data_IF_007486101032
#
_entry.id   IF_007486101032
#
_cell.length_a   1.000
_cell.length_b   1.000
_cell.length_c   1.000
_cell.angle_alpha   90.00
_cell.angle_beta   90.00
_cell.angle_gamma   90.00
#
_symmetry.space_group_name_H-M   'P 1'
#
loop_
_entity.id
_entity.type
_entity.pdbx_description
1 polymer ?
#
# COMPACT_ATOMS: atom_id res chain seq x y z
N UNK A 1 31.05 -18.27 4.31
CA UNK A 1 31.08 -16.90 5.11
C UNK A 1 31.06 -16.45 2.93
N UNK A 2 31.80 -16.76 2.32
CA UNK A 2 32.12 -16.05 1.13
C UNK A 2 31.01 -16.30 0.25
N UNK A 3 30.15 -17.19 0.31
CA UNK A 3 28.91 -17.23 -0.57
C UNK A 3 27.78 -15.92 -0.03
N UNK A 4 27.82 -15.97 1.36
CA UNK A 4 27.37 -14.88 1.55
C UNK A 4 27.50 -13.53 1.36
N UNK A 5 28.43 -13.22 1.11
CA UNK A 5 29.02 -12.33 0.93
C UNK A 5 28.90 -11.83 -0.37
N UNK A 6 28.87 -12.83 -1.44
CA UNK A 6 28.25 -12.77 -2.76
C UNK A 6 27.11 -12.57 -3.27
N UNK A 7 26.28 -13.11 -2.29
CA UNK A 7 24.54 -12.90 -2.26
C UNK A 7 24.37 -11.40 -1.81
N UNK A 8 25.23 -10.89 -0.96
CA UNK A 8 24.61 -9.50 -0.51
C UNK A 8 25.34 -8.79 -1.91
N UNK A 9 26.37 -8.56 -2.24
CA UNK A 9 27.34 -8.33 -3.33
C UNK A 9 26.00 -7.78 -5.00
N UNK A 10 24.90 -9.70 -5.34
CA UNK A 10 24.48 -9.46 -5.98
C UNK A 10 23.13 -8.72 -5.67
N UNK A 11 23.07 -8.61 -4.52
CA UNK A 11 21.62 -8.25 -4.44
C UNK A 11 22.33 -6.63 -4.46
N UNK A 12 22.66 -5.95 -4.30
CA UNK A 12 22.90 -4.52 -4.20
C UNK A 12 23.57 -3.99 -5.26
N UNK A 13 24.25 -4.89 -6.11
CA UNK A 13 24.56 -4.95 -7.88
C UNK A 13 23.10 -4.64 -8.38
N UNK A 14 22.32 -5.42 -8.44
CA UNK A 14 21.05 -5.62 -9.09
C UNK A 14 19.95 -4.53 -8.55
N UNK A 15 20.20 -3.78 -7.00
CA UNK A 15 19.42 -3.29 -6.30
C UNK A 15 19.88 -1.65 -7.16
N UNK A 16 21.43 -1.44 -7.20
CA UNK A 16 21.60 -0.22 -8.17
C UNK A 16 21.67 -0.09 -9.50
N UNK A 17 21.35 -1.26 -10.35
CA UNK A 17 20.94 -1.33 -11.63
C UNK A 17 19.41 -1.28 -11.63
N UNK A 18 18.69 -1.45 -10.31
CA UNK A 18 17.09 -0.92 -10.79
C UNK A 18 17.06 0.84 -10.20
N UNK A 19 17.61 1.05 -9.56
CA UNK A 19 17.64 2.50 -9.19
C UNK A 19 18.12 3.16 -10.15
N UNK A 20 19.07 2.89 -10.87
CA UNK A 20 19.36 3.40 -11.95
C UNK A 20 18.36 3.39 -13.24
N UNK A 21 17.45 2.59 -13.17
CA UNK A 21 16.13 2.10 -14.43
C UNK A 21 17.08 1.67 -15.52
N UNK A 22 18.02 1.15 -15.06
CA UNK A 22 18.94 -0.01 -16.44
C UNK A 22 18.42 -0.99 -16.31
N UNK A 23 17.66 -1.66 -15.42
CA UNK A 23 17.26 -3.17 -15.57
C UNK A 23 15.80 -2.76 -15.25
N UNK A 24 14.35 -3.58 -15.82
CA UNK A 24 13.47 -2.92 -15.36
C UNK A 24 12.81 -4.17 -13.98
N UNK A 25 12.43 -3.52 -12.77
CA UNK A 25 11.61 -4.42 -11.79
C UNK A 25 11.96 -6.17 -11.86
N UNK A 26 10.81 -5.76 -13.24
CA UNK A 26 9.69 -7.16 -13.64
C UNK A 26 10.79 -8.29 -13.91
N UNK A 27 12.23 -7.99 -14.63
CA UNK A 27 13.37 -8.75 -14.92
C UNK A 27 14.16 -8.91 -13.69
N UNK A 28 14.71 -8.02 -12.80
CA UNK A 28 15.90 -7.89 -12.21
C UNK A 28 15.66 -8.60 -10.94
N UNK A 29 14.46 -9.01 -10.56
CA UNK A 29 13.98 -9.96 -9.44
C UNK A 29 14.02 -11.35 -10.10
N UNK A 30 13.20 -12.20 -10.87
CA UNK A 30 13.56 -13.38 -11.24
C UNK A 30 15.08 -13.76 -11.75
N UNK A 31 15.65 -12.42 -12.30
CA UNK A 31 17.49 -12.69 -12.59
C UNK A 31 18.18 -12.52 -11.35
N UNK A 32 18.23 -12.32 -10.29
CA UNK A 32 18.31 -12.06 -9.17
C UNK A 32 18.52 -12.90 -8.34
N UNK A 33 16.99 -13.76 -8.35
CA UNK A 33 16.60 -14.68 -7.12
C UNK A 33 17.64 -16.08 -8.31
N UNK A 34 17.69 -16.31 -9.27
CA UNK A 34 17.98 -17.35 -10.24
C UNK A 34 20.23 -17.08 -9.74
N UNK A 35 20.10 -15.81 -10.20
CA UNK A 35 22.14 -15.86 -9.26
C UNK A 35 22.38 -16.35 -8.15
N UNK A 36 21.31 -16.05 -7.31
CA UNK A 36 21.52 -16.48 -5.96
C UNK A 36 21.29 -17.81 -5.52
N UNK A 37 20.98 -18.74 -6.43
CA UNK A 37 20.30 -20.03 -6.19
C UNK A 37 21.79 -20.49 -6.83
N UNK A 38 22.65 -20.05 -8.42
CA UNK A 38 23.92 -20.65 -8.68
C UNK A 38 24.66 -20.29 -7.91
N UNK A 39 25.10 -18.86 -7.13
CA UNK A 39 25.63 -19.23 -5.83
C UNK A 39 25.95 -19.84 -4.71
N UNK A 40 24.40 -19.91 -4.19
CA UNK A 40 24.24 -21.08 -3.49
C UNK A 40 24.47 -22.37 -4.05
N UNK A 41 24.97 -22.98 -4.97
CA UNK A 41 24.95 -24.25 -5.70
C UNK A 41 23.95 -25.35 -5.93
N UNK A 42 23.15 -24.12 -5.65
CA UNK A 42 21.13 -25.22 -5.96
C UNK A 42 21.80 -25.54 -7.69
N UNK A 43 21.12 -26.96 -8.18
CA UNK A 43 21.43 -27.83 -9.13
C UNK A 43 20.24 -27.49 -10.14
N UNK A 44 20.01 -26.92 -11.27
CA UNK A 44 18.58 -26.49 -12.05
C UNK A 44 17.89 -27.25 -12.13
N UNK A 45 18.29 -28.73 -12.69
CA UNK A 45 17.00 -29.32 -11.79
C UNK A 45 17.79 -30.97 -11.42
N UNK A 46 17.57 -31.06 -10.12
CA UNK A 46 17.58 -32.75 -9.66
C UNK A 46 16.20 -33.11 -8.20
N UNK A 47 16.61 -34.35 -8.07
CA UNK A 47 16.07 -34.60 -6.96
C UNK A 47 16.96 -35.31 -6.09
N UNK A 48 16.14 -34.95 -4.57
CA UNK A 48 16.89 -35.70 -3.10
C UNK A 48 16.97 -36.83 -3.21
N UNK A 49 17.63 -38.10 -2.18
CA UNK A 49 16.96 -39.16 -1.83
C UNK A 49 16.08 -39.56 -1.49
N UNK A 50 14.83 -38.56 -1.15
CA UNK A 50 13.46 -39.14 -1.33
C UNK A 50 12.62 -38.78 -2.44
N UNK A 51 13.12 -38.63 -3.57
CA UNK A 51 11.98 -37.94 -4.28
C UNK A 51 12.17 -37.13 -4.65
N UNK A 52 12.79 -35.72 -3.44
CA UNK A 52 11.72 -34.30 -4.43
C UNK A 52 12.60 -33.76 -4.96
N UNK A 53 12.01 -32.88 -5.47
CA UNK A 53 12.88 -31.80 -6.30
C UNK A 53 13.23 -30.89 -5.59
N UNK A 54 14.89 -30.88 -6.00
CA UNK A 54 15.38 -29.28 -5.48
C UNK A 54 16.16 -28.86 -6.30
N UNK A 55 15.91 -28.77 -7.48
CA UNK A 55 16.60 -27.80 -8.70
C UNK A 55 15.65 -26.44 -8.46
N UNK A 56 16.54 -25.78 -8.88
CA UNK A 56 15.88 -24.03 -8.35
C UNK A 56 14.63 -23.41 -9.84
N UNK A 57 14.67 -24.39 -10.90
CA UNK A 57 13.58 -24.19 -11.71
C UNK A 57 12.43 -24.70 -10.90
N UNK A 58 12.12 -26.02 -10.02
CA UNK A 58 10.88 -26.00 -9.85
C UNK A 58 10.98 -25.77 -8.12
N UNK A 59 11.66 -25.81 -7.70
CA UNK A 59 11.71 -24.86 -5.90
C UNK A 59 11.20 -23.55 -6.10
N UNK A 60 11.97 -22.65 -6.57
CA UNK A 60 11.62 -21.07 -7.04
C UNK A 60 11.04 -21.02 -7.54
N UNK A 61 10.86 -21.04 -9.31
CA UNK A 61 9.78 -20.94 -10.02
C UNK A 61 8.23 -21.58 -9.82
N UNK A 62 8.36 -22.59 -10.35
CA UNK A 62 7.36 -23.80 -9.81
C UNK A 62 6.55 -23.53 -8.45
N UNK A 63 7.24 -24.10 -7.78
CA UNK A 63 6.63 -23.99 -5.77
C UNK A 63 6.62 -22.64 -5.56
N UNK A 64 7.33 -21.33 -5.78
CA UNK A 64 7.45 -20.07 -5.51
C UNK A 64 5.92 -19.56 -5.86
N UNK A 65 5.44 -19.94 -6.97
CA UNK A 65 4.30 -19.20 -7.65
C UNK A 65 2.92 -19.61 -6.87
N UNK A 66 3.13 -21.58 -6.75
CA UNK A 66 2.13 -21.90 -6.14
C UNK A 66 2.14 -21.57 -4.58
N UNK A 67 3.37 -21.22 -3.58
CA UNK A 67 2.75 -20.65 -2.23
C UNK A 67 2.84 -19.60 -2.43
N UNK A 68 2.81 -18.46 -3.41
CA UNK A 68 2.54 -17.01 -3.37
C UNK A 68 0.80 -17.29 -4.20
N UNK A 69 0.54 -17.79 -4.53
CA UNK A 69 -0.09 -18.27 -4.92
C UNK A 69 -2.07 -17.47 -4.50
N UNK A 70 -1.75 -17.89 -3.16
CA UNK A 70 -2.95 -16.42 -2.34
C UNK A 70 -2.53 -15.41 -2.06
N UNK A 71 -1.63 -15.01 -2.31
CA UNK A 71 -0.92 -13.54 -1.92
C UNK A 71 -1.01 -13.04 -3.14
N UNK A 72 -1.16 -13.53 -4.65
CA UNK A 72 -1.22 -13.23 -5.68
C UNK A 72 -2.73 -13.04 -5.94
N UNK A 73 -3.64 -13.03 -5.44
CA UNK A 73 -4.98 -13.21 -5.57
C UNK A 73 -5.44 -12.46 -4.78
N UNK A 74 -5.23 -12.00 -3.38
CA UNK A 74 -5.56 -11.23 -2.62
C UNK A 74 -4.91 -9.21 -3.02
N UNK A 75 -4.14 -9.25 -3.69
CA UNK A 75 -3.22 -8.48 -4.44
C UNK A 75 -4.21 -8.14 -5.63
N UNK A 76 -4.62 -9.31 -6.44
CA UNK A 76 -5.81 -8.87 -7.40
C UNK A 76 -7.05 -8.63 -7.45
N UNK A 77 -7.49 -9.12 -6.18
CA UNK A 77 -8.78 -8.54 -5.98
C UNK A 77 -8.99 -7.43 -5.29
N UNK A 78 -7.60 -7.11 -4.58
CA UNK A 78 -7.78 -5.82 -3.93
C UNK A 78 -7.61 -4.47 -5.12
N UNK A 79 -7.12 -5.04 -5.60
CA UNK A 79 -6.68 -3.97 -6.58
C UNK A 79 -7.92 -3.63 -7.80
N UNK A 80 -8.80 -4.51 -8.00
CA UNK A 80 -9.93 -4.74 -8.64
C UNK A 80 -11.01 -3.92 -8.14
N UNK A 81 -10.99 -4.31 -6.20
CA UNK A 81 -11.87 -3.33 -5.73
C UNK A 81 -11.69 -1.63 -5.39
N UNK A 82 -10.21 -1.84 -5.52
CA UNK A 82 -10.01 -0.37 -5.81
C UNK A 82 -10.50 0.60 -6.90
N UNK A 83 -10.24 -0.16 -8.05
CA UNK A 83 -10.80 0.04 -9.32
C UNK A 83 -12.14 0.39 -9.61
N UNK A 84 -12.93 -0.54 -8.92
CA UNK A 84 -14.25 -0.42 -8.50
C UNK A 84 -14.95 0.90 -7.41
N UNK A 85 -14.13 0.94 -6.82
CA UNK A 85 -14.16 1.94 -5.80
C UNK A 85 -13.92 3.53 -6.69
N UNK A 86 -13.09 3.51 -7.63
CA UNK A 86 -12.62 4.67 -8.17
C UNK A 86 -13.30 4.73 -9.09
N UNK A 87 -13.93 3.84 -10.02
CA UNK A 87 -14.59 3.71 -11.09
C UNK A 87 -16.27 4.77 -10.99
N UNK A 88 -16.92 4.25 -9.70
CA UNK A 88 -17.96 4.16 -8.92
C UNK A 88 -18.13 5.62 -8.16
N UNK A 89 -16.55 5.88 -7.98
CA UNK A 89 -16.72 7.71 -7.47
C UNK A 89 -16.71 7.18 -5.58
N UNK A 90 -17.18 6.24 -5.65
CA UNK A 90 -16.65 5.69 -3.46
C UNK A 90 -15.57 7.34 -3.18
N UNK A 91 -14.05 6.38 -3.96
CA UNK A 91 -12.96 7.24 -3.64
C UNK A 91 -12.77 8.71 -3.45
N UNK A 92 -13.53 9.18 -4.48
CA UNK A 92 -13.78 10.97 -4.70
C UNK A 92 -14.66 11.42 -3.87
N UNK A 93 -15.75 10.61 -3.15
CA UNK A 93 -16.88 11.24 -2.37
C UNK A 93 -16.11 11.39 -1.14
N UNK A 94 -15.61 9.99 -0.73
CA UNK A 94 -14.62 9.84 0.71
C UNK A 94 -13.61 11.16 0.80
N UNK A 95 -13.18 11.21 -0.01
CA UNK A 95 -11.82 12.27 -0.10
C UNK A 95 -12.49 13.97 -0.08
N UNK A 96 -13.85 14.18 -0.53
CA UNK A 96 -14.57 15.69 -0.80
C UNK A 96 -15.06 15.64 0.50
N UNK A 97 -15.95 14.62 1.17
CA UNK A 97 -16.91 15.00 2.28
C UNK A 97 -15.33 15.15 3.51
N UNK A 98 -14.39 14.38 3.56
CA UNK A 98 -13.25 14.27 4.42
C UNK A 98 -12.86 15.94 4.11
N UNK A 99 -12.64 17.01 3.13
CA UNK A 99 -12.32 18.06 2.98
C UNK A 99 -13.18 19.21 3.35
N UNK A 100 -14.71 18.66 3.35
CA UNK A 100 -15.65 19.48 3.59
C UNK A 100 -16.32 19.24 5.06
N UNK A 101 -15.79 18.08 5.90
CA UNK A 101 -15.81 18.31 7.27
C UNK A 101 -14.50 19.20 7.95
N UNK A 102 -13.23 19.17 7.74
CA UNK A 102 -12.81 20.04 7.80
C UNK A 102 -12.38 21.55 7.85
N UNK A 103 -13.52 22.06 7.13
CA UNK A 103 -14.21 23.17 6.81
C UNK A 103 -13.16 24.50 6.81
N UNK A 104 -12.98 25.33 7.39
CA UNK A 104 -12.47 26.87 7.17
C UNK A 104 -10.57 26.17 8.05
N UNK A 105 -10.28 25.22 8.35
CA UNK A 105 -9.18 25.24 8.94
C UNK A 105 -8.33 24.45 9.00
N UNK A 106 -6.99 24.69 8.10
CA UNK A 106 -6.32 23.97 7.59
C UNK A 106 -5.77 22.55 8.12
N UNK A 107 -5.19 22.84 9.26
CA UNK A 107 -4.95 22.06 10.15
C UNK A 107 -5.89 20.26 10.43
N UNK A 108 -6.94 20.98 10.58
CA UNK A 108 -8.00 20.05 10.62
C UNK A 108 -8.49 19.00 9.72
N UNK A 109 -8.58 19.72 8.09
CA UNK A 109 -8.72 19.32 6.89
C UNK A 109 -7.48 18.39 6.86
N UNK A 110 -6.16 18.91 6.87
CA UNK A 110 -5.19 18.18 6.73
C UNK A 110 -5.11 16.53 7.71
N UNK A 111 -5.54 16.54 8.51
CA UNK A 111 -6.00 15.60 9.97
C UNK A 111 -7.00 14.98 9.53
N UNK A 112 -8.09 15.30 8.97
CA UNK A 112 -9.16 14.44 8.41
C UNK A 112 -8.88 14.13 6.65
N UNK A 113 -7.89 14.56 5.85
CA UNK A 113 -7.49 14.36 4.54
C UNK A 113 -6.34 12.62 5.51
N UNK A 114 -5.85 12.91 6.37
CA UNK A 114 -4.81 11.52 7.00
C UNK A 114 -5.61 10.62 7.29
N UNK A 115 -6.60 10.45 7.93
CA UNK A 115 -7.36 10.04 8.72
C UNK A 115 -8.39 8.89 7.20
N UNK A 116 -8.79 9.74 6.49
CA UNK A 116 -9.55 9.24 5.02
C UNK A 116 -8.52 8.32 4.12
N UNK A 117 -7.15 9.23 3.91
CA UNK A 117 -6.13 8.40 2.65
C UNK A 117 -5.99 6.99 3.78
N UNK A 118 -5.51 6.78 4.94
CA UNK A 118 -5.23 5.64 5.77
C UNK A 118 -6.51 4.44 5.66
N UNK A 119 -7.47 5.03 6.13
CA UNK A 119 -8.82 3.86 5.51
C UNK A 119 -8.92 3.72 4.45
N UNK A 120 -8.81 4.52 3.15
CA UNK A 120 -8.52 4.16 1.60
C UNK A 120 -7.78 2.96 1.19
N UNK A 121 -6.63 3.37 2.26
CA UNK A 121 -5.21 2.16 1.65
C UNK A 121 -4.96 0.99 2.78
N UNK A 122 -5.95 0.62 3.56
CA UNK A 122 -6.59 -0.28 4.13
C UNK A 122 -6.69 -1.66 3.15
N UNK A 123 -7.77 -0.83 1.99
CA UNK A 123 -7.89 -2.10 0.48
C UNK A 123 -7.56 -1.74 -0.58
N UNK A 124 -7.42 -0.17 -0.54
CA UNK A 124 -6.23 0.04 -1.83
C UNK A 124 -4.65 -0.69 -2.44
N UNK A 125 -4.81 -0.91 -3.83
CA UNK A 125 -3.17 -1.60 -3.49
C UNK A 125 -2.94 -0.84 -4.65
N UNK A 126 -1.91 -0.99 -5.00
CA UNK A 126 -1.11 -0.51 -5.99
C UNK A 126 -0.42 0.45 -6.89
N UNK A 127 0.13 1.38 -7.41
CA UNK A 127 0.65 2.33 -8.06
C UNK A 127 -0.44 3.11 -8.37
N UNK A 128 -1.33 2.54 -9.04
CA UNK A 128 -2.64 2.99 -9.83
C UNK A 128 -3.36 3.98 -9.31
N UNK A 129 -4.08 3.38 -8.01
CA UNK A 129 -4.72 4.01 -6.51
C UNK A 129 -3.64 4.84 -6.10
N UNK A 130 -2.47 4.84 -5.82
CA UNK A 130 -1.52 5.79 -5.00
C UNK A 130 -1.92 7.34 -6.45
N UNK A 131 -1.97 7.05 -7.55
CA UNK A 131 -1.44 8.24 -8.29
C UNK A 131 -2.85 8.60 -8.12
N UNK A 132 -3.69 7.95 -8.46
CA UNK A 132 -5.45 8.59 -8.42
C UNK A 132 -5.68 9.10 -6.98
N UNK A 133 -5.60 8.49 -5.83
CA UNK A 133 -5.94 9.34 -4.63
C UNK A 133 -4.84 10.44 -4.04
N UNK A 134 -3.54 10.31 -4.78
CA UNK A 134 -2.93 11.35 -4.59
C UNK A 134 -3.06 12.75 -5.55
N UNK A 135 -3.78 12.39 -7.05
CA UNK A 135 -4.07 13.28 -7.40
C UNK A 135 -5.27 14.34 -7.35
N UNK A 136 -5.78 13.79 -6.37
CA UNK A 136 -6.92 14.45 -5.99
C UNK A 136 -6.74 15.24 -4.35
N UNK A 137 -5.65 14.45 -3.24
CA UNK A 137 -5.74 14.74 -1.97
C UNK A 137 -4.62 15.87 -2.24
N UNK A 138 -3.75 15.74 -3.10
CA UNK A 138 -2.93 16.79 -2.89
C UNK A 138 -3.08 18.27 -3.71
N UNK A 139 -3.73 18.38 -4.82
CA UNK A 139 -4.59 19.90 -5.28
C UNK A 139 -5.31 20.59 -3.22
N UNK A 140 -6.01 19.33 -2.95
CA UNK A 140 -7.09 19.84 -1.94
C UNK A 140 -5.58 20.56 -0.23
N UNK A 141 -5.01 19.68 0.04
CA UNK A 141 -3.92 19.93 0.61
C UNK A 141 -3.17 21.19 0.63
N UNK A 142 -3.01 21.68 -1.07
CA UNK A 142 -2.66 22.74 -1.50
C UNK A 142 -3.28 23.50 -1.27
N UNK A 143 -4.56 23.25 -1.26
CA UNK A 143 -5.27 25.06 -1.67
C UNK A 143 -5.96 25.34 -0.19
N UNK A 144 -5.64 24.44 0.53
CA UNK A 144 -5.66 24.66 1.97
C UNK A 144 -4.51 25.39 2.58
N UNK A 145 -3.83 25.50 2.07
CA UNK A 145 -2.33 26.18 2.04
C UNK A 145 -1.09 25.56 2.64
N UNK A 146 -1.78 24.08 2.35
CA UNK A 146 -0.22 23.41 3.14
C UNK A 146 0.67 23.40 1.62
N UNK A 147 2.08 23.63 1.98
CA UNK A 147 3.45 23.71 0.72
C UNK A 147 3.25 22.74 0.43
N UNK A 148 3.74 22.06 -1.20
CA UNK A 148 3.36 20.87 -2.48
C UNK A 148 3.99 19.95 -1.65
N UNK A 149 5.37 20.18 -1.17
CA UNK A 149 6.51 19.23 -0.96
C UNK A 149 5.80 18.63 0.49
N UNK A 150 5.42 19.44 1.57
CA UNK A 150 4.69 18.89 2.86
C UNK A 150 3.32 18.20 2.46
N UNK A 151 2.49 18.68 1.67
CA UNK A 151 1.15 18.07 0.94
C UNK A 151 1.88 16.63 0.46
N UNK A 152 2.81 16.61 0.02
CA UNK A 152 3.52 15.12 -0.47
C UNK A 152 3.80 14.07 0.54
N UNK A 153 4.79 14.60 1.57
CA UNK A 153 5.21 13.86 2.57
C UNK A 153 4.07 13.42 3.48
N UNK A 154 2.65 14.24 3.74
CA UNK A 154 2.08 13.98 4.71
C UNK A 154 0.93 12.80 3.80
N UNK A 155 0.83 13.07 2.39
CA UNK A 155 -0.15 12.06 1.78
C UNK A 155 0.77 10.71 2.01
N UNK A 156 2.16 10.41 1.62
CA UNK A 156 2.97 9.65 1.70
C UNK A 156 2.93 8.92 2.91
N UNK A 157 2.90 9.47 4.23
CA UNK A 157 2.72 8.98 5.55
C UNK A 157 1.02 8.60 5.92
N UNK A 158 0.35 9.16 5.50
CA UNK A 158 -1.21 8.88 5.41
C UNK A 158 -1.56 7.38 4.63
N UNK A 159 -0.59 7.37 3.75
CA UNK A 159 -0.77 6.33 3.05
C UNK A 159 0.21 4.60 3.27
N UNK A 160 0.94 5.53 4.29
CA UNK A 160 1.78 3.99 4.49
C UNK A 160 1.46 3.85 5.70
N UNK A 161 0.51 4.74 6.49
CA UNK A 161 -0.12 4.39 7.81
C UNK A 161 -1.55 3.52 7.10
N UNK A 162 -2.15 3.79 6.61
CA UNK A 162 -3.13 2.71 5.78
C UNK A 162 -2.83 1.30 5.34
N UNK A 163 -1.75 1.31 4.33
CA UNK A 163 -0.77 0.42 4.28
C UNK A 163 -0.65 -1.14 5.80
N UNK A 164 -0.11 -0.78 6.80
CA UNK A 164 -0.05 -1.17 7.91
C UNK A 164 -1.40 -1.92 7.94
N UNK A 165 -2.90 -1.48 8.14
CA UNK A 165 -3.87 -2.69 7.80
C UNK A 165 -4.31 -3.34 6.24
N UNK A 166 -3.57 -3.15 5.05
CA UNK A 166 -3.97 -3.60 4.07
C UNK A 166 -4.12 -5.04 4.23
N UNK A 167 -4.48 -5.74 4.31
CA UNK A 167 -5.01 -7.10 4.21
C UNK A 167 -4.43 -7.82 3.18
N UNK A 168 -3.87 -7.80 2.08
CA UNK A 168 -3.27 -8.06 0.78
C UNK A 168 -2.00 -8.58 1.35
N UNK A 169 -1.48 -7.14 1.82
CA UNK A 169 0.01 -7.32 2.58
C UNK A 169 0.17 -8.48 3.34
N UNK A 170 -1.12 -7.95 4.82
CA UNK A 170 -0.90 -9.61 5.62
C UNK A 170 -0.87 -10.93 4.80
N UNK A 171 -1.76 -11.39 4.09
CA UNK A 171 -1.40 -12.43 3.14
C UNK A 171 -0.18 -12.61 2.32
N UNK A 172 0.47 -11.60 1.70
CA UNK A 172 1.71 -11.57 1.31
C UNK A 172 2.69 -12.28 2.37
N UNK A 173 3.29 -10.88 3.09
CA UNK A 173 3.93 -11.38 4.81
C UNK A 173 3.55 -12.93 5.53
N UNK A 174 1.93 -13.49 5.28
CA UNK A 174 1.72 -14.40 5.86
C UNK A 174 2.47 -15.84 4.78
N UNK A 175 2.42 -15.27 3.11
CA UNK A 175 3.11 -16.77 2.43
C UNK A 175 4.32 -16.16 2.57
N UNK A 176 5.45 -15.49 2.86
CA UNK A 176 6.56 -15.39 2.75
C UNK A 176 7.03 -15.65 4.11
N UNK A 177 7.29 -15.76 4.99
CA UNK A 177 7.71 -15.46 6.61
C UNK A 177 6.44 -17.20 7.28
N UNK A 178 5.98 -17.64 6.57
CA UNK A 178 4.82 -18.70 6.96
C UNK A 178 4.10 -18.56 8.31
N UNK A 179 3.52 -17.34 8.75
CA UNK A 179 3.48 -16.77 10.29
C UNK A 179 1.58 -16.93 9.58
N UNK A 180 0.81 -17.24 10.93
CA UNK A 180 -0.69 -17.07 10.84
C UNK A 180 -1.04 -15.51 10.79
N UNK A 181 -2.15 -15.40 10.18
CA UNK A 181 -2.58 -13.56 10.22
C UNK A 181 -2.61 -13.05 11.22
N UNK A 182 -2.89 -13.98 12.71
CA UNK A 182 -3.10 -13.06 13.79
C UNK A 182 -1.86 -13.18 15.07
N UNK A 183 -1.13 -13.34 14.01
CA UNK A 183 1.03 -12.67 14.45
C UNK A 183 0.71 -11.91 13.93
N UNK A 184 0.53 -11.69 12.35
CA UNK A 184 1.33 -11.00 11.42
C UNK A 184 -0.41 -9.09 11.99
N UNK A 185 -1.27 -9.59 12.21
CA UNK A 185 -1.91 -8.70 12.66
C UNK A 185 -1.71 -8.01 14.11
N UNK A 186 -1.49 -8.60 15.16
CA UNK A 186 -0.71 -8.20 16.06
C UNK A 186 0.72 -7.43 15.85
N UNK A 187 1.05 -7.46 15.70
CA UNK A 187 2.63 -7.25 14.63
C UNK A 187 2.05 -5.53 14.29
N UNK A 188 1.11 -5.52 13.59
CA UNK A 188 0.57 -4.41 12.64
C UNK A 188 0.12 -3.22 13.25
N UNK A 189 -0.35 -4.13 14.58
CA UNK A 189 -0.94 -2.67 15.84
C UNK A 189 -0.07 -1.89 16.14
N UNK A 190 0.92 -2.43 16.30
CA UNK A 190 2.27 -1.82 16.90
C UNK A 190 3.09 -0.80 16.21
N UNK A 191 2.85 -1.37 14.53
CA UNK A 191 3.31 -0.57 13.41
C UNK A 191 2.16 0.84 12.90
N UNK A 192 1.06 0.48 13.43
CA UNK A 192 -0.14 1.55 13.03
C UNK A 192 0.17 2.31 14.20
N UNK A 193 0.69 2.33 15.23
CA UNK A 193 0.69 2.95 16.37
C UNK A 193 1.66 3.77 16.53
N UNK A 194 2.94 3.15 15.99
CA UNK A 194 4.04 3.67 15.64
C UNK A 194 4.26 5.13 14.39
N UNK A 195 3.56 4.40 13.15
CA UNK A 195 3.21 4.97 11.86
C UNK A 195 2.52 6.77 12.06
N UNK A 196 1.12 6.43 12.82
CA UNK A 196 0.20 7.53 12.91
C UNK A 196 0.85 8.01 14.27
N UNK A 197 1.35 7.48 14.88
CA UNK A 197 2.16 8.69 15.96
C UNK A 197 3.45 9.71 14.98
N UNK A 198 3.92 9.24 14.22
CA UNK A 198 4.87 9.72 13.26
C UNK A 198 4.33 10.59 12.27
N UNK A 199 3.22 9.87 11.72
CA UNK A 199 2.27 11.30 10.57
C UNK A 199 1.80 12.22 11.26
N UNK A 200 1.29 12.36 12.99
CA UNK A 200 0.87 13.32 13.60
C UNK A 200 2.34 14.15 14.00
N UNK A 201 2.93 13.72 14.12
CA UNK A 201 4.69 14.63 14.58
C UNK A 201 4.56 15.28 13.16
N UNK A 202 4.96 14.73 12.28
CA UNK A 202 5.00 15.51 10.67
C UNK A 202 4.39 16.42 10.40
N UNK A 203 2.97 16.17 10.49
CA UNK A 203 1.93 17.25 10.81
C UNK A 203 2.07 18.32 11.35
N UNK A 204 2.46 18.33 12.55
CA UNK A 204 2.27 19.52 13.55
C UNK A 204 3.75 20.33 13.30
N UNK A 205 5.01 19.22 13.11
CA UNK A 205 6.12 20.08 12.61
C UNK A 205 5.70 20.76 11.32
N UNK A 206 5.51 20.07 10.43
CA UNK A 206 5.24 20.89 9.22
C UNK A 206 4.35 22.09 9.70
N UNK A 207 3.06 22.26 10.20
CA UNK A 207 2.39 23.46 10.18
C UNK A 207 3.12 24.14 11.20
N UNK A 208 3.89 24.08 12.12
CA UNK A 208 4.66 24.70 13.13
C UNK A 208 5.60 25.60 12.17
N UNK A 209 6.56 25.05 11.63
CA UNK A 209 7.56 24.96 10.04
C UNK A 209 7.34 26.35 9.51
N UNK A 210 6.37 25.96 8.18
CA UNK A 210 5.69 26.74 7.55
C UNK A 210 4.31 27.39 7.76
N UNK A 211 3.95 28.31 8.88
CA UNK A 211 3.11 29.55 9.74
C UNK A 211 1.55 28.79 9.01
N UNK A 212 1.40 27.85 8.79
CA UNK A 212 0.06 27.60 7.71
C UNK A 212 -1.27 27.90 8.87
N UNK A 213 -1.50 29.52 8.78
CA UNK A 213 -2.83 29.87 9.87
C UNK A 213 -4.19 29.89 8.74
N UNK A 214 -3.85 30.21 7.51
CA UNK A 214 -5.55 30.44 6.98
C UNK A 214 -4.99 29.41 5.70
N UNK A 215 -7.05 29.05 5.47
CA UNK A 215 -6.81 28.49 3.81
C UNK A 215 -6.82 29.52 2.80
N UNK A 216 -6.32 29.92 2.05
CA UNK A 216 -6.82 30.61 0.71
C UNK A 216 -7.34 29.60 -0.20
N UNK A 217 -8.35 29.67 -0.28
CA UNK A 217 -9.33 28.97 -1.36
C UNK A 217 -8.50 29.50 -2.89
N UNK A 218 -7.29 28.69 -3.34
CA UNK A 218 -7.20 28.94 -4.88
C UNK A 218 -8.76 27.91 -5.54
N UNK A 219 -9.60 28.39 -6.29
CA UNK A 219 -10.16 27.84 -6.83
C UNK A 219 -9.60 26.37 -7.62
N UNK A 220 -10.20 24.89 -7.02
CA UNK A 220 -9.88 23.78 -7.52
C UNK A 220 -10.49 23.98 -8.78
N UNK A 221 -9.47 24.13 -9.51
CA UNK A 221 -9.67 24.18 -11.54
C UNK A 221 -9.64 22.33 -11.65
N UNK A 222 -10.73 22.52 -12.35
CA UNK A 222 -10.60 21.13 -12.98
C UNK A 222 -11.18 19.46 -12.14
N UNK A 223 -11.64 19.72 -11.35
CA UNK A 223 -11.54 18.26 -10.76
C UNK A 223 -13.11 17.48 -11.64
N UNK A 224 -12.77 16.53 -12.67
CA UNK A 224 -13.91 15.99 -13.01
C UNK A 224 -14.83 16.21 -12.18
N UNK A 225 -16.46 16.51 -13.10
CA UNK A 225 -17.28 15.80 -11.94
C UNK A 225 -17.97 14.81 -12.20
N UNK A 226 -17.15 13.96 -11.21
CA UNK A 226 -17.88 12.57 -10.86
C UNK A 226 -19.38 12.89 -10.30
N UNK A 227 -20.03 11.43 -10.62
CA UNK A 227 -20.97 11.12 -10.44
C UNK A 227 -21.06 11.28 -9.00
N UNK A 228 -21.91 12.64 -8.12
CA UNK A 228 -22.20 12.05 -7.17
C UNK A 228 -23.06 11.46 -6.12
N UNK A 229 -22.22 10.41 -5.47
CA UNK A 229 -23.52 9.35 -4.70
C UNK A 229 -24.57 10.29 -3.61
N UNK A 230 -25.32 10.21 -3.75
CA UNK A 230 -26.40 10.76 -3.04
C UNK A 230 -27.15 9.76 -2.40
N UNK A 231 -27.58 10.35 -1.08
CA UNK A 231 -28.68 9.62 -0.46
C UNK A 231 -27.99 8.11 0.94
N UNK A 232 -29.24 7.24 1.12
CA UNK A 232 -28.51 6.60 2.33
C UNK A 232 -27.48 5.51 1.69
N UNK A 233 -27.44 5.26 0.07
CA UNK A 233 -27.00 4.37 -0.45
C UNK A 233 -25.59 4.86 -0.66
N UNK A 234 -25.15 5.94 -0.73
CA UNK A 234 -24.18 6.78 -1.28
C UNK A 234 -23.34 7.04 0.07
N UNK A 235 -23.38 7.07 1.02
CA UNK A 235 -23.65 6.59 2.30
C UNK A 235 -22.95 5.83 3.18
N UNK A 236 -23.09 4.63 2.97
CA UNK A 236 -23.35 2.93 3.10
C UNK A 236 -22.08 2.62 1.99
N UNK A 237 -22.32 3.46 0.87
CA UNK A 237 -21.18 3.28 -0.34
C UNK A 237 -19.38 3.55 0.05
N UNK A 238 -19.66 4.35 1.32
CA UNK A 238 -18.58 5.29 2.13
C UNK A 238 -17.80 3.71 2.72
N UNK A 239 -18.30 3.45 2.98
CA UNK A 239 -17.93 1.94 4.28
C UNK A 239 -17.57 1.12 3.32
N UNK A 240 -17.63 1.03 2.22
CA UNK A 240 -17.08 0.11 1.37
C UNK A 240 -14.99 -0.17 2.15
N UNK A 241 -14.23 0.85 1.74
CA UNK A 241 -13.17 0.23 2.37
C UNK A 241 -12.50 -0.53 3.31
N UNK A 242 -13.70 -0.05 4.56
CA UNK A 242 -13.98 -0.96 5.67
C UNK A 242 -14.03 -2.52 5.57
N UNK A 243 -15.04 -2.85 4.84
CA UNK A 243 -15.43 -3.94 4.73
C UNK A 243 -14.74 -5.18 4.43
N UNK A 244 -13.79 -5.50 3.64
CA UNK A 244 -12.95 -6.65 3.85
C UNK A 244 -11.72 -6.68 5.15
N UNK A 245 -11.69 -5.40 5.81
CA UNK A 245 -10.44 -5.78 6.52
C UNK A 245 -11.43 -6.33 8.37
N UNK A 246 -12.91 -5.31 7.93
CA UNK A 246 -13.34 -5.90 9.31
C UNK A 246 -13.71 -7.41 9.17
N UNK A 247 -14.23 -8.24 7.71
CA UNK A 247 -14.24 -9.55 7.67
C UNK A 247 -13.17 -9.98 8.02
N UNK A 248 -11.80 -9.79 7.58
CA UNK A 248 -11.06 -10.49 8.08
C UNK A 248 -10.22 -10.24 9.51
N UNK A 249 -10.32 -8.90 10.11
CA UNK A 249 -10.49 -8.79 11.23
C UNK A 249 -10.86 -9.19 12.61
N UNK A 250 -12.29 -9.03 12.67
CA UNK A 250 -13.24 -9.52 13.17
C UNK A 250 -14.25 -10.92 13.23
N UNK A 251 -14.48 -10.92 11.85
CA UNK A 251 -15.16 -12.61 11.87
C UNK A 251 -14.15 -13.77 10.73
N UNK A 252 -12.98 -13.24 11.00
CA UNK A 252 -11.46 -14.39 10.91
C UNK A 252 -11.91 -15.13 9.16
N UNK A 253 -12.77 -14.34 8.17
CA UNK A 253 -13.14 -14.61 7.40
C UNK A 253 -11.72 -14.77 6.49
N UNK A 254 -10.83 -16.15 5.62
CA UNK A 254 -10.22 -15.95 4.59
C UNK A 254 -10.18 -14.73 3.85
N UNK A 255 -8.83 -13.56 3.62
CA UNK A 255 -8.00 -13.10 3.12
C UNK A 255 -8.88 -12.92 1.63
N UNK A 256 -9.04 -13.54 0.88
CA UNK A 256 -9.15 -13.95 -0.41
C UNK A 256 -10.94 -13.24 -0.53
N UNK A 257 -11.61 -14.44 -0.02
CA UNK A 257 -12.76 -13.91 -0.17
C UNK A 257 -13.63 -12.90 0.62
N UNK A 258 -12.60 -12.50 1.32
CA UNK A 258 -13.26 -11.06 1.93
C UNK A 258 -13.14 -9.48 1.26
N UNK A 259 -12.39 -9.63 -0.01
CA UNK A 259 -12.56 -8.83 -1.02
C UNK A 259 -13.43 -9.28 -1.79
#
# INVERSE_FOLDING_TARGET
MLQGILIIVVFLVIAALMMTKKIPTLLALPLMAVIICIIAGVPAVGTDAEGNAIGWLQTVVENGTVRMGSAIMAVIFGAWLGQLMNKTGVTENIIKKSAELGGDRPLVVTLIMVVAVAILFTTLSGLGSIIMVGSIVLPILVSVGVPAISAACIFLMAFTTGLTFNIANWKSFSSIFGLEIEQIKSFEIYLLIATLIATLVLVFVEFKKNGVKFAFSAPVSDVPETRQLKGVAGTLAMLTPLVPILLVALLKVPVVPAF
#
